data_IF_994355394437
#
_entry.id   IF_994355394437
#
_cell.length_a   1.000
_cell.length_b   1.000
_cell.length_c   1.000
_cell.angle_alpha   90.00
_cell.angle_beta   90.00
_cell.angle_gamma   90.00
#
_symmetry.space_group_name_H-M   'P 1'
#
loop_
_entity.id
_entity.type
_entity.pdbx_description
1 polymer ?
#
# COMPACT_ATOMS: atom_id res chain seq x y z
N UNK A 1 35.37 30.94 -8.27
CA UNK A 1 33.94 30.20 -7.52
C UNK A 1 33.57 31.26 -6.66
N UNK A 2 32.14 31.21 -6.77
CA UNK A 2 31.80 32.23 -5.78
C UNK A 2 30.25 31.78 -5.02
N UNK A 3 29.58 32.27 -4.05
CA UNK A 3 28.49 32.06 -3.49
C UNK A 3 27.10 31.81 -4.59
N UNK A 4 26.51 31.00 -4.53
CA UNK A 4 25.62 31.31 -5.31
C UNK A 4 24.30 31.72 -5.24
N UNK A 5 24.05 31.95 -3.66
CA UNK A 5 23.00 32.71 -3.32
C UNK A 5 23.29 34.38 -2.82
N UNK A 6 25.08 34.67 -2.70
CA UNK A 6 25.23 35.93 -2.45
C UNK A 6 26.33 37.11 -3.41
N UNK A 7 26.96 35.86 -4.33
CA UNK A 7 27.73 36.36 -5.56
C UNK A 7 29.09 36.60 -4.79
N UNK A 8 29.17 36.44 -3.15
CA UNK A 8 30.41 36.25 -2.80
C UNK A 8 31.49 35.12 -3.51
N UNK A 9 32.73 35.82 -3.81
CA UNK A 9 33.53 35.12 -4.36
C UNK A 9 34.64 34.87 -3.28
N UNK A 10 35.11 33.58 -3.03
CA UNK A 10 36.24 32.60 -3.08
C UNK A 10 37.53 34.03 -2.62
N UNK A 11 37.75 34.16 -1.28
CA UNK A 11 39.16 34.63 -0.93
C UNK A 11 40.07 33.95 -0.18
N UNK A 12 41.48 34.53 0.54
CA UNK A 12 42.15 33.66 1.39
C UNK A 12 41.42 33.51 2.53
N UNK A 13 39.83 34.38 2.83
CA UNK A 13 39.59 34.74 4.41
C UNK A 13 37.89 34.04 4.35
N UNK A 14 37.46 33.87 2.78
CA UNK A 14 36.12 33.89 2.52
C UNK A 14 36.10 32.43 2.26
N UNK A 15 36.11 31.20 2.58
CA UNK A 15 35.62 29.60 2.27
C UNK A 15 33.97 29.81 2.09
N UNK A 16 34.70 28.74 1.10
CA UNK A 16 33.32 28.60 0.12
C UNK A 16 33.17 26.89 0.71
N UNK A 17 31.67 26.11 0.57
CA UNK A 17 31.37 24.80 1.02
C UNK A 17 30.58 24.74 -0.72
N UNK A 18 30.97 22.99 -1.02
CA UNK A 18 29.93 22.90 -2.56
C UNK A 18 29.21 21.75 -2.25
N UNK A 19 28.12 21.83 -2.61
CA UNK A 19 26.92 20.88 -2.34
C UNK A 19 27.30 20.01 -3.17
N UNK A 20 27.13 18.72 -2.27
CA UNK A 20 27.25 17.16 -3.34
C UNK A 20 26.24 16.89 -4.28
N UNK A 21 24.91 17.25 -4.11
CA UNK A 21 23.87 16.85 -5.01
C UNK A 21 23.91 18.33 -6.77
N UNK A 22 23.96 19.31 -6.01
CA UNK A 22 24.15 20.47 -6.75
C UNK A 22 25.09 20.99 -7.44
N UNK A 23 25.98 20.95 -6.82
CA UNK A 23 27.47 21.63 -7.80
C UNK A 23 27.59 22.27 -7.23
N UNK A 24 26.51 23.39 -6.75
CA UNK A 24 26.55 24.91 -6.15
C UNK A 24 27.57 24.95 -5.09
N UNK A 25 28.25 26.66 -5.09
CA UNK A 25 29.11 26.80 -3.71
C UNK A 25 28.62 27.43 -2.80
N UNK A 26 28.80 27.66 -1.27
CA UNK A 26 28.21 28.67 -0.67
C UNK A 26 29.03 29.12 0.23
N UNK A 27 28.79 30.28 1.16
CA UNK A 27 29.59 30.81 1.92
C UNK A 27 28.45 30.41 2.84
N UNK A 28 29.90 30.58 4.32
CA UNK A 28 29.19 29.76 5.46
C UNK A 28 28.30 30.39 5.68
N UNK A 29 27.84 31.60 5.57
CA UNK A 29 26.31 31.95 5.91
C UNK A 29 24.74 32.06 5.08
N UNK A 30 25.27 31.22 4.17
CA UNK A 30 24.49 31.14 2.76
C UNK A 30 24.26 29.51 2.68
N UNK A 31 25.08 28.16 3.47
CA UNK A 31 25.55 27.23 3.85
C UNK A 31 24.57 27.26 4.93
N UNK A 32 24.22 27.87 6.11
CA UNK A 32 23.75 27.87 7.09
C UNK A 32 24.90 26.69 7.87
N UNK A 33 26.19 26.72 7.81
CA UNK A 33 26.91 26.08 8.40
C UNK A 33 27.83 26.98 9.23
N UNK A 34 28.59 27.07 10.60
CA UNK A 34 28.85 27.81 11.30
C UNK A 34 30.48 27.46 10.44
N UNK A 35 32.21 28.71 11.27
CA UNK A 35 32.82 28.65 10.55
C UNK A 35 33.42 27.68 10.96
N UNK A 36 33.40 26.99 12.14
CA UNK A 36 34.06 25.68 12.75
C UNK A 36 33.27 24.54 12.12
N UNK A 37 32.26 23.72 11.78
CA UNK A 37 31.60 23.33 10.56
C UNK A 37 32.56 23.10 9.24
N UNK A 38 32.19 24.47 8.79
CA UNK A 38 32.60 24.48 7.26
C UNK A 38 33.88 24.27 7.36
N UNK A 39 35.29 24.35 8.37
CA UNK A 39 36.34 24.09 8.69
C UNK A 39 36.45 22.49 8.96
N UNK A 40 35.88 22.06 9.24
CA UNK A 40 35.29 20.56 9.78
C UNK A 40 35.01 19.90 8.46
N UNK A 41 34.08 20.34 7.79
CA UNK A 41 34.07 19.82 6.22
C UNK A 41 34.97 19.91 5.74
N UNK A 42 35.38 20.51 5.55
CA UNK A 42 36.70 21.16 4.35
C UNK A 42 38.07 19.88 4.88
N UNK A 43 38.32 19.62 6.01
CA UNK A 43 39.47 18.48 6.43
C UNK A 43 38.54 17.16 6.16
N UNK A 44 37.79 16.42 6.55
CA UNK A 44 37.13 15.65 6.33
C UNK A 44 36.38 15.38 4.66
N UNK A 45 36.32 15.42 4.01
CA UNK A 45 36.39 16.03 2.43
C UNK A 45 35.99 14.58 1.99
N UNK A 46 36.04 13.66 2.63
CA UNK A 46 36.65 12.48 2.48
C UNK A 46 35.26 11.63 3.05
N UNK A 47 34.66 11.95 4.00
CA UNK A 47 33.89 11.21 4.97
C UNK A 47 32.58 12.37 5.36
N UNK A 48 32.38 13.15 4.67
CA UNK A 48 31.53 14.02 4.73
C UNK A 48 31.02 14.94 3.91
N UNK A 49 29.42 14.72 3.40
CA UNK A 49 28.52 14.99 1.96
C UNK A 49 27.80 16.75 2.73
N UNK A 50 28.38 17.48 1.72
CA UNK A 50 27.26 18.78 2.54
C UNK A 50 26.20 18.74 1.32
N UNK A 51 25.18 18.81 1.66
CA UNK A 51 23.47 18.97 1.14
C UNK A 51 23.22 20.58 1.60
N UNK A 52 22.99 21.28 0.66
CA UNK A 52 22.23 22.70 0.54
C UNK A 52 20.86 22.50 0.63
N UNK A 53 20.23 23.25 1.76
CA UNK A 53 18.97 22.88 2.06
C UNK A 53 18.07 22.68 0.82
N UNK A 54 17.86 23.73 -0.25
CA UNK A 54 16.91 23.21 -1.63
C UNK A 54 16.99 21.61 -2.15
N UNK A 55 18.39 20.99 -1.60
CA UNK A 55 18.78 19.89 -1.80
C UNK A 55 18.14 18.83 -1.36
N UNK A 56 17.66 19.25 0.08
CA UNK A 56 17.78 18.64 1.23
C UNK A 56 16.25 18.39 1.45
N UNK A 57 15.41 19.78 1.04
CA UNK A 57 14.20 20.25 0.55
C UNK A 57 13.85 19.11 -0.63
N UNK A 58 14.03 19.13 -1.41
CA UNK A 58 13.49 18.66 -2.42
C UNK A 58 14.10 17.18 -2.49
N UNK A 59 14.53 16.27 -1.55
CA UNK A 59 15.00 15.07 -1.67
C UNK A 59 13.73 14.83 -0.88
N UNK A 60 13.38 15.31 0.43
CA UNK A 60 11.73 15.16 1.22
C UNK A 60 10.82 15.12 0.35
N UNK A 61 10.36 16.07 -0.25
CA UNK A 61 9.60 15.92 -1.12
C UNK A 61 9.42 14.95 -2.27
N UNK A 62 10.60 14.94 -2.70
CA UNK A 62 10.78 13.04 -3.40
C UNK A 62 10.02 11.61 -2.38
N UNK A 63 10.97 11.74 -1.36
CA UNK A 63 10.47 11.09 -0.40
C UNK A 63 8.74 10.87 0.23
N UNK A 64 8.36 11.79 0.11
CA UNK A 64 6.69 12.21 0.04
C UNK A 64 5.96 11.70 -0.49
N UNK A 65 6.62 12.04 -1.88
CA UNK A 65 5.65 12.04 -3.35
C UNK A 65 5.37 10.15 -3.26
N UNK A 66 7.03 9.06 -2.97
CA UNK A 66 6.80 7.98 -3.06
C UNK A 66 6.23 7.19 -1.94
N UNK A 67 5.76 8.00 -0.59
CA UNK A 67 5.11 7.05 0.28
C UNK A 67 3.35 7.52 0.13
N UNK A 68 2.92 8.91 -0.67
CA UNK A 68 1.91 9.20 -1.49
C UNK A 68 1.57 8.27 -2.51
N UNK A 69 2.63 7.58 -3.31
CA UNK A 69 2.12 6.94 -4.17
C UNK A 69 2.20 5.44 -4.01
N UNK A 70 2.74 5.10 -2.82
CA UNK A 70 2.50 3.60 -2.09
C UNK A 70 1.25 3.56 -1.03
N UNK A 71 0.89 4.88 -0.72
CA UNK A 71 -0.70 4.43 0.07
C UNK A 71 -1.71 4.67 -0.92
N UNK A 72 -1.38 5.26 -2.21
CA UNK A 72 -2.76 5.04 -3.13
C UNK A 72 -2.79 3.15 -3.41
N UNK A 73 -1.79 2.64 -3.75
CA UNK A 73 -1.51 1.22 -3.52
C UNK A 73 -2.17 0.71 -3.20
N UNK A 74 -1.73 0.87 -1.79
CA UNK A 74 -2.68 -0.10 -0.61
C UNK A 74 -4.07 0.19 -0.52
N UNK A 75 -4.51 1.44 -1.02
CA UNK A 75 -6.27 1.87 -1.16
C UNK A 75 -6.57 1.22 -2.37
N UNK A 76 -6.15 1.08 -3.22
CA UNK A 76 -6.95 -0.11 -4.06
C UNK A 76 -7.04 -1.38 -3.99
N UNK A 77 -5.51 -1.93 -3.23
CA UNK A 77 -6.14 -3.21 -2.95
C UNK A 77 -6.75 -3.26 -1.92
N UNK A 78 -7.19 -2.51 -1.03
CA UNK A 78 -7.81 -2.41 0.20
C UNK A 78 -9.57 -2.69 -0.66
N UNK A 79 -10.01 -1.81 -2.13
CA UNK A 79 -11.02 -1.40 -2.16
C UNK A 79 -11.37 -2.66 -3.14
N UNK A 80 -10.39 -3.52 -3.92
CA UNK A 80 -10.72 -4.85 -3.97
C UNK A 80 -10.76 -5.91 -3.19
N UNK A 81 -10.49 -5.83 -2.15
CA UNK A 81 -10.90 -6.89 -0.68
C UNK A 81 -12.14 -6.41 -0.56
N UNK A 82 -12.27 -5.37 -0.43
CA UNK A 82 -14.25 -5.09 -0.40
C UNK A 82 -14.85 -5.41 -0.87
N UNK A 83 -14.88 -5.22 -2.59
CA UNK A 83 -15.45 -5.45 -3.51
C UNK A 83 -15.90 -7.10 -3.67
N UNK A 84 -15.04 -7.65 -3.32
CA UNK A 84 -15.00 -9.06 -3.59
C UNK A 84 -16.22 -9.57 -2.45
N UNK A 85 -15.43 -8.93 -0.77
CA UNK A 85 -16.15 -9.48 0.11
C UNK A 85 -17.81 -9.21 -0.10
N UNK A 86 -18.25 -7.63 -0.48
CA UNK A 86 -19.36 -7.48 -1.15
C UNK A 86 -19.96 -8.84 -2.53
N UNK A 87 -19.38 -9.30 -3.25
CA UNK A 87 -19.32 -10.50 -3.81
C UNK A 87 -20.01 -11.59 -3.62
N UNK A 88 -19.37 -11.49 -2.49
CA UNK A 88 -19.14 -12.96 -2.13
C UNK A 88 -20.89 -12.77 -1.11
N UNK A 89 -21.02 -11.93 -0.32
CA UNK A 89 -22.12 -11.35 0.29
C UNK A 89 -23.55 -11.82 -0.44
N UNK A 90 -23.78 -11.02 -1.85
CA UNK A 90 -24.67 -11.12 -2.39
C UNK A 90 -24.92 -12.55 -3.14
N UNK A 91 -23.86 -13.55 -3.04
CA UNK A 91 -23.50 -14.74 -3.63
C UNK A 91 -24.40 -15.41 -2.90
N UNK A 92 -23.95 -14.96 -0.96
CA UNK A 92 -24.55 -16.13 0.16
C UNK A 92 -25.89 -15.48 0.68
N UNK A 93 -26.50 -14.52 -0.47
CA UNK A 93 -28.06 -14.30 0.07
C UNK A 93 -29.15 -15.05 -0.95
N UNK A 94 -27.70 -15.26 -2.47
CA UNK A 94 -28.72 -16.01 -2.84
C UNK A 94 -29.12 -17.00 -2.92
N UNK A 95 -28.17 -17.99 -2.27
CA UNK A 95 -27.76 -19.34 -1.75
C UNK A 95 -29.21 -19.68 -0.86
N UNK A 96 -29.33 -19.11 -0.09
CA UNK A 96 -30.31 -18.93 1.04
C UNK A 96 -31.65 -19.16 0.50
N UNK A 97 -32.20 -18.31 -0.40
CA UNK A 97 -33.56 -18.51 -1.29
C UNK A 97 -33.68 -19.58 -1.60
N UNK A 98 -32.76 -20.74 -2.07
CA UNK A 98 -32.74 -21.46 -2.90
C UNK A 98 -33.44 -23.09 -1.90
N UNK A 99 -32.50 -22.69 -0.98
CA UNK A 99 -33.09 -24.03 0.11
C UNK A 99 -34.21 -23.81 0.45
N UNK A 100 -34.73 -25.18 -0.28
CA UNK A 100 -36.46 -25.57 0.21
C UNK A 100 -36.43 -25.42 2.23
N UNK A 101 -37.39 -24.46 2.32
CA UNK A 101 -37.86 -24.56 3.80
C UNK A 101 -38.01 -25.76 4.43
N UNK A 102 -37.49 -26.18 5.63
CA UNK A 102 -38.04 -27.87 6.38
C UNK A 102 -39.87 -27.88 6.23
N UNK A 103 -40.73 -26.30 6.41
CA UNK A 103 -41.98 -26.78 6.17
C UNK A 103 -42.31 -27.12 4.76
N UNK A 104 -41.66 -26.85 3.53
CA UNK A 104 -41.78 -27.73 2.35
C UNK A 104 -41.33 -28.64 2.50
N UNK A 105 -40.51 -28.78 2.79
CA UNK A 105 -39.98 -30.72 3.24
C UNK A 105 -40.85 -31.47 4.15
N UNK A 106 -41.37 -30.90 4.89
CA UNK A 106 -42.70 -31.75 5.82
C UNK A 106 -44.15 -32.03 5.04
N UNK A 107 -44.72 -30.76 4.21
CA UNK A 107 -45.30 -30.78 2.96
C UNK A 107 -45.13 -31.87 2.45
N UNK A 108 -44.17 -32.08 1.42
CA UNK A 108 -44.01 -32.50 0.66
C UNK A 108 -43.93 -34.03 1.53
N UNK A 109 -43.30 -34.50 1.94
CA UNK A 109 -43.71 -35.76 2.82
C UNK A 109 -44.73 -36.19 3.82
N UNK A 110 -45.58 -34.88 3.79
CA UNK A 110 -47.13 -34.98 4.03
C UNK A 110 -48.00 -35.98 3.10
N UNK A 111 -47.66 -35.65 1.58
CA UNK A 111 -48.96 -35.81 0.49
C UNK A 111 -47.85 -37.13 -0.02
N UNK A 112 -47.15 -37.81 0.23
CA UNK A 112 -46.24 -39.20 -0.42
C UNK A 112 -47.27 -39.82 0.79
N UNK A 113 -48.66 -40.25 0.83
CA UNK A 113 -49.11 -42.07 0.62
C UNK A 113 -47.99 -42.93 1.05
N UNK A 114 -47.38 -43.03 1.68
CA UNK A 114 -46.81 -44.38 2.03
C UNK A 114 -47.58 -45.90 1.50
N UNK A 115 -48.06 -46.18 0.60
CA UNK A 115 -48.13 -47.29 0.49
C UNK A 115 -47.46 -48.38 0.92
N UNK A 116 -47.49 -48.79 2.25
CA UNK A 116 -46.89 -50.19 2.40
C UNK A 116 -47.34 -51.07 2.23
N UNK A 117 -46.92 -51.77 0.78
CA UNK A 117 -46.96 -53.35 0.59
C UNK A 117 -46.34 -54.13 1.33
N UNK A 118 -46.40 -54.69 2.66
CA UNK A 118 -45.90 -56.01 3.28
C UNK A 118 -45.74 -56.86 2.45
N UNK A 119 -45.00 -57.39 1.69
CA UNK A 119 -43.96 -58.21 0.96
C UNK A 119 -42.53 -58.40 1.32
N UNK A 120 -42.16 -59.51 2.63
CA UNK A 120 -41.29 -60.04 2.96
C UNK A 120 -39.65 -59.50 2.88
N UNK A 121 -39.35 -58.81 4.03
CA UNK A 121 -37.88 -58.69 4.52
C UNK A 121 -36.65 -58.68 3.06
N UNK A 122 -36.81 -57.08 2.95
CA UNK A 122 -35.68 -57.04 2.50
C UNK A 122 -35.61 -55.65 1.46
N UNK A 123 -34.78 -54.61 1.87
CA UNK A 123 -34.95 -53.34 1.08
C UNK A 123 -33.53 -52.99 0.81
N UNK A 124 -33.88 -52.75 -0.76
CA UNK A 124 -32.83 -52.39 -1.30
C UNK A 124 -33.18 -50.76 -1.84
N UNK A 125 -32.40 -49.87 -1.27
CA UNK A 125 -32.54 -48.50 -1.92
C UNK A 125 -31.41 -48.54 -3.39
N UNK A 126 -32.45 -48.17 -4.54
CA UNK A 126 -31.66 -47.51 -5.83
C UNK A 126 -32.40 -46.29 -5.95
N UNK A 127 -31.69 -45.25 -6.62
CA UNK A 127 -32.13 -44.20 -7.20
C UNK A 127 -31.87 -44.19 -8.53
N UNK A 128 -33.38 -43.96 -8.96
CA UNK A 128 -33.52 -43.90 -10.55
C UNK A 128 -33.50 -42.62 -10.64
N UNK A 129 -32.38 -41.81 -10.88
CA UNK A 129 -32.74 -40.00 -11.76
C UNK A 129 -32.83 -40.45 -13.51
N UNK A 130 -34.05 -39.62 -13.44
CA UNK A 130 -34.83 -39.57 -14.74
C UNK A 130 -34.59 -38.19 -15.26
N UNK A 131 -34.24 -38.43 -16.20
CA UNK A 131 -33.93 -37.11 -17.43
C UNK A 131 -35.80 -36.86 -17.54
#
# INVERSE_FOLDING_TARGET
MECIQCGTSASKNKKLVTCDSCRNAFCCGCSGLTSEETKYMQQEKRNLEFNCRDCCELKTIRLMKSIIDDMDKIIKMLEEYISKINEEQKLGTQMDSSRPSYANILSSLKNSELKVEKKNKQYYMYYTGSQ
#
